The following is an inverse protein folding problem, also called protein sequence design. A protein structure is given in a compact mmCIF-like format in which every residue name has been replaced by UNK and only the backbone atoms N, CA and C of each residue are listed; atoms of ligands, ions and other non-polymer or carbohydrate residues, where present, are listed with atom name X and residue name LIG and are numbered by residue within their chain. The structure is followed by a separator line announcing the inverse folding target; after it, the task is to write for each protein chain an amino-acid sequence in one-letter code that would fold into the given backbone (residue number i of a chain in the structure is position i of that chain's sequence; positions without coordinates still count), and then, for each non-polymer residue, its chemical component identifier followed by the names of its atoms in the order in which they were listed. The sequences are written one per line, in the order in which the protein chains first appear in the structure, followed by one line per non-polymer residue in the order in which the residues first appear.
data_IF_006042390340
#
_entry.id   IF_006042390340
#
_cell.length_a   1.000
_cell.length_b   1.000
_cell.length_c   1.000
_cell.angle_alpha   90.00
_cell.angle_beta   90.00
_cell.angle_gamma   90.00
#
_symmetry.space_group_name_H-M   'P 1'
#
loop_
_entity.id
_entity.type
_entity.pdbx_description
1 polymer ?
#
# COMPACT_ATOMS: atom_id res chain seq x y z
N UNK A 1 -6.39 -29.05 -4.84
CA UNK A 1 -5.43 -29.19 -4.38
C UNK A 1 -4.74 -27.80 -3.27
N UNK A 2 -3.99 -28.29 -2.52
CA UNK A 2 -3.25 -26.87 -1.64
C UNK A 2 -2.00 -27.28 -1.89
N UNK A 3 -1.45 -25.55 -1.78
CA UNK A 3 -0.15 -25.01 -1.82
C UNK A 3 0.35 -23.91 -1.42
N UNK A 4 1.47 -24.50 -0.71
CA UNK A 4 2.60 -23.44 0.58
C UNK A 4 3.56 -22.68 -0.70
N UNK A 5 3.35 -21.78 -0.87
CA UNK A 5 4.50 -20.67 -1.22
C UNK A 5 5.17 -19.95 -0.55
N UNK A 6 6.82 -20.53 -0.48
CA UNK A 6 7.88 -20.06 0.11
C UNK A 6 8.78 -19.33 -0.77
N UNK A 7 9.07 -17.82 -0.56
CA UNK A 7 9.59 -17.36 -1.40
C UNK A 7 10.94 -17.13 -0.35
N UNK A 8 12.13 -17.66 -0.80
CA UNK A 8 13.54 -17.55 -0.12
C UNK A 8 14.80 -16.75 -0.93
N UNK A 9 15.39 -15.60 -0.21
CA UNK A 9 16.59 -15.22 -0.86
C UNK A 9 17.79 -15.70 0.67
N UNK A 10 18.69 -15.71 0.00
CA UNK A 10 19.58 -15.88 1.29
C UNK A 10 19.15 -17.12 2.79
N UNK A 11 18.07 -18.15 2.86
CA UNK A 11 17.71 -19.04 3.75
C UNK A 11 18.49 -19.59 4.14
N UNK A 12 18.29 -19.52 5.66
CA UNK A 12 19.35 -20.52 7.13
C UNK A 12 18.57 -21.78 6.84
N UNK A 13 18.62 -22.98 7.73
CA UNK A 13 17.79 -23.92 8.02
C UNK A 13 16.71 -23.98 8.93
N UNK A 14 16.25 -22.60 9.31
CA UNK A 14 14.94 -22.37 9.56
C UNK A 14 14.06 -22.91 8.57
N UNK A 15 14.49 -22.44 7.10
CA UNK A 15 13.31 -23.01 5.97
C UNK A 15 13.15 -24.84 5.82
N UNK A 16 14.27 -25.15 6.13
CA UNK A 16 14.33 -26.51 6.22
C UNK A 16 13.47 -26.54 7.66
N UNK A 17 13.35 -26.48 8.70
CA UNK A 17 12.67 -26.98 9.67
C UNK A 17 10.90 -26.75 9.73
N UNK A 18 10.55 -25.92 8.75
CA UNK A 18 9.53 -25.23 8.43
C UNK A 18 8.72 -26.40 7.23
N UNK A 19 9.93 -26.52 6.27
CA UNK A 19 9.28 -27.50 5.34
C UNK A 19 9.10 -29.08 5.53
N UNK A 20 10.02 -29.19 6.41
CA UNK A 20 9.63 -30.88 7.09
C UNK A 20 8.77 -30.75 8.44
N UNK A 21 8.47 -30.17 8.90
CA UNK A 21 6.98 -30.05 9.72
C UNK A 21 5.87 -29.70 9.10
N UNK A 22 6.11 -28.98 7.73
CA UNK A 22 4.25 -28.59 7.04
C UNK A 22 4.39 -30.44 5.94
N UNK A 23 5.59 -30.63 5.92
CA UNK A 23 5.41 -32.00 4.95
C UNK A 23 4.98 -33.17 5.88
N UNK A 24 5.53 -33.21 7.00
CA UNK A 24 4.76 -34.16 8.27
C UNK A 24 3.46 -33.81 8.71
N UNK A 25 3.07 -32.71 8.49
CA UNK A 25 1.96 -32.32 9.02
C UNK A 25 0.50 -32.50 7.99
N UNK A 26 0.95 -32.45 7.03
CA UNK A 26 -0.46 -32.20 5.62
C UNK A 26 0.36 -32.68 4.16
N UNK A 27 -0.76 -32.88 3.61
CA UNK A 27 -0.39 -33.13 1.98
C UNK A 27 -0.30 -31.62 1.14
N UNK A 28 -0.21 -30.94 1.89
CA UNK A 28 0.42 -29.25 0.89
C UNK A 28 1.66 -29.69 -0.43
N UNK A 29 1.02 -29.28 -1.39
CA UNK A 29 2.21 -28.79 -2.21
C UNK A 29 3.05 -28.02 -1.76
N UNK A 30 4.30 -28.20 -1.31
CA UNK A 30 5.27 -27.23 -0.85
C UNK A 30 6.02 -26.97 -2.20
N UNK A 31 5.95 -25.40 -2.71
CA UNK A 31 6.56 -24.90 -3.58
C UNK A 31 7.98 -23.57 -3.27
N UNK A 32 8.98 -24.31 -3.09
CA UNK A 32 10.23 -23.36 -2.78
C UNK A 32 10.43 -22.41 -3.91
N UNK A 33 10.22 -21.38 -3.46
CA UNK A 33 10.94 -19.72 -5.18
C UNK A 33 12.70 -19.86 -4.11
N UNK A 34 13.72 -20.21 -4.68
CA UNK A 34 15.40 -19.43 -4.38
C UNK A 34 15.37 -18.07 -5.35
N UNK A 35 15.35 -17.21 -4.93
CA UNK A 35 15.39 -16.45 -5.84
C UNK A 35 16.98 -15.63 -5.77
N UNK A 36 17.37 -16.61 -6.43
CA UNK A 36 18.79 -16.42 -6.77
C UNK A 36 19.67 -16.03 -5.98
N UNK A 37 19.86 -16.72 -4.73
CA UNK A 37 20.61 -17.27 -3.50
C UNK A 37 21.97 -17.34 -4.20
N UNK A 38 23.20 -17.16 -2.92
CA UNK A 38 24.43 -17.72 -3.32
C UNK A 38 24.74 -19.27 -3.08
N UNK A 39 26.20 -19.55 -3.84
CA UNK A 39 26.21 -20.86 -3.98
C UNK A 39 26.20 -21.64 -2.12
N UNK A 40 26.43 -20.78 -1.66
CA UNK A 40 26.45 -21.19 0.25
C UNK A 40 25.08 -22.04 0.43
N UNK A 41 23.80 -21.26 0.01
CA UNK A 41 22.77 -21.51 0.46
C UNK A 41 22.49 -22.87 -0.85
N UNK A 42 23.07 -23.29 -1.31
CA UNK A 42 22.58 -24.45 -2.86
C UNK A 42 22.31 -25.40 -1.88
N UNK A 43 22.87 -26.22 -0.61
CA UNK A 43 23.12 -27.23 0.66
C UNK A 43 21.57 -27.07 1.28
N UNK A 44 21.57 -26.13 1.31
CA UNK A 44 19.64 -25.58 2.33
C UNK A 44 18.90 -25.87 1.63
N UNK A 45 18.77 -25.39 -0.32
CA UNK A 45 17.72 -25.80 -1.24
C UNK A 45 17.71 -27.31 -1.85
N UNK A 46 18.42 -27.82 -1.66
CA UNK A 46 18.84 -29.02 -2.42
C UNK A 46 18.60 -30.09 -0.82
N UNK A 47 18.70 -29.97 0.35
CA UNK A 47 17.96 -30.64 1.44
C UNK A 47 16.58 -30.13 0.77
N UNK A 48 15.69 -29.17 0.49
CA UNK A 48 14.34 -28.93 0.25
C UNK A 48 13.76 -29.50 -0.66
N UNK A 49 14.43 -29.86 -1.64
CA UNK A 49 14.17 -30.78 -3.16
C UNK A 49 13.51 -32.22 -2.28
N UNK A 50 13.84 -32.51 -0.99
CA UNK A 50 13.17 -33.83 -0.67
C UNK A 50 11.41 -33.66 -0.01
N UNK A 51 11.41 -32.53 0.68
CA UNK A 51 9.86 -32.41 0.81
C UNK A 51 9.21 -31.24 -0.01
N UNK A 52 9.95 -30.70 -0.64
CA UNK A 52 9.63 -29.25 -1.86
C UNK A 52 9.43 -29.89 -3.55
N UNK A 53 8.61 -28.77 -3.88
CA UNK A 53 9.21 -28.42 -5.37
C UNK A 53 10.19 -27.27 -5.21
N UNK A 54 11.65 -27.04 -5.77
CA UNK A 54 12.36 -26.17 -5.67
C UNK A 54 12.56 -25.62 -7.17
N UNK A 55 12.34 -23.92 -7.33
CA UNK A 55 12.25 -23.36 -8.61
C UNK A 55 13.45 -22.50 -8.04
N UNK A 56 14.46 -22.05 -9.26
CA UNK A 56 15.61 -21.24 -9.03
C UNK A 56 15.48 -19.99 -9.89
N UNK A 57 15.46 -18.80 -9.37
CA UNK A 57 15.98 -17.95 -10.06
C UNK A 57 17.67 -17.99 -10.22
N UNK A 58 17.92 -17.06 -11.54
CA UNK A 58 19.73 -17.05 -11.81
C UNK A 58 19.99 -16.19 -10.95
N UNK A 59 19.39 -14.88 -11.00
CA UNK A 59 19.77 -13.82 -10.10
C UNK A 59 18.69 -13.56 -9.46
N UNK A 60 18.80 -12.47 -8.43
CA UNK A 60 17.90 -12.47 -7.14
C UNK A 60 16.84 -11.08 -8.02
N UNK A 61 15.28 -11.57 -8.60
CA UNK A 61 14.85 -10.66 -8.98
C UNK A 61 13.93 -9.86 -8.23
N UNK A 62 13.35 -10.42 -6.84
CA UNK A 62 13.16 -9.72 -5.54
C UNK A 62 11.23 -11.01 -5.22
N UNK A 63 11.32 -10.52 -4.19
CA UNK A 63 9.70 -11.63 -3.23
C UNK A 63 9.08 -11.50 -4.50
N UNK A 64 8.40 -10.41 -4.82
CA UNK A 64 6.98 -10.19 -5.97
C UNK A 64 7.42 -10.99 -7.30
N UNK A 65 8.49 -11.11 -7.47
CA UNK A 65 9.09 -12.15 -8.82
C UNK A 65 8.76 -13.25 -8.29
N UNK A 66 9.81 -13.91 -7.02
CA UNK A 66 9.41 -14.95 -6.86
C UNK A 66 8.13 -15.46 -6.42
N UNK A 67 7.21 -14.94 -5.99
CA UNK A 67 5.74 -15.51 -5.76
C UNK A 67 4.98 -15.07 -7.19
N UNK A 68 5.40 -14.57 -7.99
CA UNK A 68 4.92 -14.66 -9.49
C UNK A 68 5.35 -15.75 -10.39
N UNK A 69 6.65 -16.16 -10.13
CA UNK A 69 6.74 -17.40 -10.83
C UNK A 69 6.51 -18.88 -9.98
N UNK A 70 6.16 -18.77 -8.83
CA UNK A 70 5.44 -19.42 -8.19
C UNK A 70 3.83 -19.56 -8.53
N UNK A 71 3.07 -18.53 -8.96
CA UNK A 71 1.92 -18.23 -9.43
C UNK A 71 1.69 -18.97 -10.86
N UNK A 72 2.68 -18.60 -11.60
CA UNK A 72 2.97 -19.37 -12.89
C UNK A 72 2.80 -20.97 -13.22
N UNK A 73 3.52 -21.29 -12.00
CA UNK A 73 3.35 -22.94 -12.20
C UNK A 73 2.43 -23.08 -11.71
N UNK A 74 1.48 -22.80 -10.52
CA UNK A 74 0.11 -23.40 -10.17
C UNK A 74 -0.54 -23.26 -11.02
N UNK A 75 -0.49 -22.17 -11.87
CA UNK A 75 -2.23 -22.20 -13.17
C UNK A 75 -1.32 -23.10 -13.96
N UNK A 76 -0.01 -23.11 -14.02
CA UNK A 76 0.03 -24.26 -15.14
C UNK A 76 -0.60 -25.68 -14.84
N UNK A 77 -0.11 -26.38 -13.71
CA UNK A 77 -1.24 -27.52 -12.89
C UNK A 77 -2.85 -27.48 -13.45
N UNK A 78 -3.09 -26.12 -13.56
CA UNK A 78 -4.81 -26.33 -14.41
C UNK A 78 -5.79 -27.11 -12.94
N UNK A 79 -5.38 -26.68 -11.86
CA UNK A 79 -6.41 -28.03 -11.02
C UNK A 79 -6.58 -26.76 -9.92
N UNK A 80 -7.63 -26.71 -9.86
CA UNK A 80 -8.33 -26.00 -9.17
C UNK A 80 -8.04 -26.56 -7.45
N UNK A 81 -7.96 -25.49 -6.49
CA UNK A 81 -7.14 -25.04 -4.98
C UNK A 81 -7.53 -23.47 -4.34
N UNK A 82 -6.71 -24.09 -3.24
CA UNK A 82 -5.90 -23.10 -2.49
C UNK A 82 -4.02 -22.75 -2.62
N UNK A 83 -4.20 -21.46 -2.50
CA UNK A 83 -2.60 -20.79 -2.30
C UNK A 83 -2.24 -20.46 -0.80
N UNK A 84 -1.47 -20.60 -1.02
CA UNK A 84 -0.86 -19.86 1.01
C UNK A 84 0.69 -19.08 0.83
N UNK A 85 0.79 -18.35 1.20
CA UNK A 85 2.17 -17.60 1.33
C UNK A 85 2.75 -18.04 2.57
N UNK A 86 3.97 -18.06 2.81
CA UNK A 86 4.71 -17.62 3.98
C UNK A 86 5.88 -17.30 3.75
N UNK A 87 6.33 -17.03 4.31
CA UNK A 87 7.89 -16.13 4.36
C UNK A 87 8.81 -17.73 4.95
N UNK A 88 10.17 -17.59 4.48
CA UNK A 88 11.04 -19.09 4.77
C UNK A 88 11.62 -18.86 6.14
N UNK A 89 11.78 -17.60 6.87
CA UNK A 89 12.27 -16.84 7.81
C UNK A 89 11.53 -18.23 9.31
N UNK A 90 10.49 -18.80 9.07
CA UNK A 90 10.10 -19.69 10.21
C UNK A 90 9.47 -18.84 10.92
N UNK A 91 9.40 -17.35 11.10
CA UNK A 91 8.32 -16.71 11.94
C UNK A 91 6.68 -17.30 11.83
N UNK A 92 6.06 -17.46 10.63
CA UNK A 92 4.83 -18.31 10.62
C UNK A 92 4.58 -19.69 11.60
N UNK A 93 3.53 -20.01 12.51
CA UNK A 93 3.45 -21.03 12.63
C UNK A 93 2.91 -22.14 12.05
N UNK A 94 3.19 -23.61 11.57
CA UNK A 94 2.99 -24.28 10.55
C UNK A 94 0.97 -24.02 11.09
N UNK A 95 0.80 -24.13 12.06
CA UNK A 95 -1.24 -24.07 12.34
C UNK A 95 -1.86 -22.93 11.87
N UNK A 96 -0.95 -22.03 12.16
CA UNK A 96 -1.36 -20.72 11.38
C UNK A 96 -1.98 -20.88 9.79
N UNK A 97 -0.57 -21.15 8.97
CA UNK A 97 -0.45 -21.58 7.58
C UNK A 97 -1.95 -22.35 7.60
N UNK A 98 -1.90 -23.83 7.58
CA UNK A 98 -3.35 -24.01 8.05
C UNK A 98 -4.73 -23.66 7.93
N UNK A 99 -4.66 -22.75 8.87
CA UNK A 99 -5.77 -22.44 9.52
C UNK A 99 -6.02 -20.87 8.45
N UNK A 100 -5.31 -20.30 7.62
CA UNK A 100 -5.37 -19.33 6.90
C UNK A 100 -5.66 -20.44 5.38
N UNK A 101 -4.94 -20.96 5.23
CA UNK A 101 -5.47 -22.11 3.69
C UNK A 101 -6.82 -22.49 4.10
N UNK A 102 -7.74 -23.52 5.16
CA UNK A 102 -8.55 -23.72 5.01
C UNK A 102 -9.56 -22.27 5.18
N UNK A 103 -9.40 -21.63 5.87
CA UNK A 103 -10.25 -20.41 5.16
C UNK A 103 -10.49 -19.35 4.21
N UNK A 104 -9.51 -19.57 3.12
CA UNK A 104 -9.42 -19.60 1.76
C UNK A 104 -10.18 -20.37 0.92
N UNK A 105 -10.46 -21.86 1.67
CA UNK A 105 -10.76 -22.87 0.84
C UNK A 105 -12.37 -22.82 1.69
N UNK A 106 -12.74 -22.14 2.80
CA UNK A 106 -14.36 -22.30 3.13
C UNK A 106 -14.78 -20.80 2.44
N UNK A 107 -13.79 -19.58 1.55
CA UNK A 107 -14.10 -18.58 1.35
C UNK A 107 -13.37 -17.99 0.11
N UNK A 108 -13.92 -19.28 -1.37
CA UNK A 108 -13.76 -18.71 -2.54
C UNK A 108 -13.95 -17.41 -2.79
N UNK A 109 -12.91 -16.62 -3.57
CA UNK A 109 -12.81 -15.40 -4.46
C UNK A 109 -12.76 -14.18 -3.49
N UNK A 110 -11.97 -14.67 -2.41
CA UNK A 110 -11.58 -13.29 -1.11
C UNK A 110 -10.13 -13.77 -0.99
N UNK A 111 -9.27 -12.43 -0.92
CA UNK A 111 -8.24 -12.45 0.06
C UNK A 111 -7.96 -13.04 1.37
N UNK A 112 -7.61 -14.02 2.00
CA UNK A 112 -7.66 -14.14 3.19
C UNK A 112 -6.12 -13.50 4.00
N UNK A 113 -5.64 -12.76 4.87
CA UNK A 113 -4.89 -12.45 5.50
C UNK A 113 -4.70 -12.64 6.66
N UNK A 114 -3.26 -13.65 7.14
CA UNK A 114 -2.53 -13.82 8.65
C UNK A 114 -2.29 -12.76 9.15
N UNK A 115 -2.88 -12.55 9.98
CA UNK A 115 -2.74 -10.94 11.06
C UNK A 115 -2.34 -11.37 12.32
N UNK A 116 -1.01 -10.51 12.57
CA UNK A 116 -0.80 -10.90 13.57
C UNK A 116 -1.52 -9.95 14.82
N UNK A 117 -1.67 -10.80 15.91
CA UNK A 117 -2.06 -10.62 17.34
C UNK A 117 -1.09 -9.54 17.69
N UNK A 118 -1.24 -7.94 17.70
CA UNK A 118 -0.42 -7.05 18.45
C UNK A 118 -0.79 -6.95 20.09
N UNK A 119 -0.78 -8.04 20.42
CA UNK A 119 -0.74 -8.27 22.02
C UNK A 119 0.76 -9.30 22.17
N UNK A 120 1.36 -7.93 22.59
CA UNK A 120 2.82 -8.15 23.17
C UNK A 120 4.03 -7.05 22.70
N UNK A 121 5.19 -7.48 23.36
CA UNK A 121 6.63 -6.49 22.91
C UNK A 121 6.80 -6.58 21.60
N UNK A 122 5.99 -5.36 21.24
CA UNK A 122 6.41 -5.35 19.24
C UNK A 122 7.24 -4.43 19.56
N UNK A 123 8.41 -4.21 18.59
CA UNK A 123 9.40 -3.17 18.99
C UNK A 123 8.47 -1.73 18.25
N UNK A 124 8.84 -0.90 19.07
CA UNK A 124 8.02 0.42 19.10
C UNK A 124 8.35 1.14 17.58
N UNK A 125 9.04 0.91 16.74
CA UNK A 125 9.80 1.14 15.50
C UNK A 125 8.43 0.64 14.28
N UNK A 126 8.37 -1.07 15.00
CA UNK A 126 8.03 -1.51 13.68
C UNK A 126 6.08 -1.73 14.21
N UNK A 127 5.96 -0.76 15.70
CA UNK A 127 4.23 -0.85 15.64
C UNK A 127 4.05 0.10 14.92
N UNK A 128 4.91 1.28 15.15
CA UNK A 128 4.36 2.98 14.23
C UNK A 128 4.60 3.21 13.00
N UNK A 129 5.31 2.05 11.91
CA UNK A 129 5.48 2.10 10.42
C UNK A 129 4.19 1.63 10.56
N UNK A 130 3.87 0.35 11.11
CA UNK A 130 2.26 -0.82 10.52
C UNK A 130 1.17 0.38 10.81
N UNK A 131 1.54 0.87 11.75
CA UNK A 131 0.32 2.01 12.57
C UNK A 131 0.30 3.54 11.22
N UNK A 132 1.01 3.93 11.18
CA UNK A 132 0.94 4.64 9.76
C UNK A 132 0.45 4.32 8.40
N UNK A 133 1.12 3.09 7.96
CA UNK A 133 0.40 2.31 7.16
C UNK A 133 -0.81 2.03 7.06
N UNK A 134 -1.33 1.27 8.03
CA UNK A 134 -2.95 1.41 8.24
C UNK A 134 -3.83 1.97 8.05
N UNK A 135 -3.24 3.12 8.69
CA UNK A 135 -3.88 3.79 8.91
C UNK A 135 -3.77 5.11 7.17
N UNK A 136 -2.84 5.35 6.59
CA UNK A 136 -2.76 5.56 5.22
C UNK A 136 -3.95 4.72 4.64
N UNK A 137 -3.28 3.56 4.40
CA UNK A 137 -3.94 1.93 3.37
C UNK A 137 -5.56 2.71 4.03
N UNK A 138 -6.04 2.59 4.97
CA UNK A 138 -7.37 2.91 5.47
C UNK A 138 -7.92 3.67 4.80
N UNK A 139 -7.42 4.75 4.75
CA UNK A 139 -7.97 6.58 4.33
C UNK A 139 -7.65 6.32 2.45
N UNK A 140 -7.14 5.34 2.00
CA UNK A 140 -6.98 5.26 0.66
C UNK A 140 -8.18 4.66 0.31
N UNK A 141 -8.14 3.19 0.65
CA UNK A 141 -9.33 2.15 0.39
C UNK A 141 -10.56 2.01 0.66
N UNK A 142 -10.62 2.84 1.99
CA UNK A 142 -11.37 2.83 2.78
C UNK A 142 -12.01 1.20 3.70
N UNK A 143 -11.25 0.94 2.94
CA UNK A 143 -11.36 -0.99 3.47
C UNK A 143 -9.95 -0.59 4.80
N UNK A 144 -10.60 -0.97 6.01
CA UNK A 144 -9.56 -1.16 7.37
C UNK A 144 -9.20 -3.00 7.41
N UNK A 145 -7.68 -2.36 6.92
CA UNK A 145 -6.78 -4.07 7.34
C UNK A 145 -5.70 -3.72 9.02
N UNK A 146 -5.66 -4.93 9.38
CA UNK A 146 -4.74 -4.73 10.62
C UNK A 146 -3.60 -5.17 10.56
N UNK A 147 -3.19 -5.84 9.57
CA UNK A 147 -2.06 -5.73 9.46
C UNK A 147 -1.36 -6.00 7.86
N UNK A 148 -1.04 -5.11 7.26
CA UNK A 148 -0.83 -4.13 5.56
C UNK A 148 0.65 -5.19 5.29
N UNK A 149 1.12 -5.36 6.02
CA UNK A 149 3.08 -6.13 5.87
C UNK A 149 2.57 -7.23 6.35
N UNK A 150 1.89 -8.34 6.40
CA UNK A 150 1.46 -9.49 6.56
C UNK A 150 1.97 -10.61 5.44
N UNK A 151 3.15 -11.43 5.28
CA UNK A 151 3.58 -11.94 4.35
C UNK A 151 2.68 -13.58 4.44
N UNK A 152 1.95 -13.94 5.29
CA UNK A 152 1.24 -14.99 4.86
C UNK A 152 -0.47 -14.66 4.81
N UNK A 153 -0.46 -15.14 3.41
CA UNK A 153 -1.59 -14.46 2.76
C UNK A 153 -2.35 -16.16 1.65
N UNK A 154 -3.77 -16.01 1.96
CA UNK A 154 -4.11 -17.56 1.32
C UNK A 154 -5.56 -16.76 0.39
N UNK A 155 -5.36 -17.33 -0.69
CA UNK A 155 -6.29 -17.61 -1.74
C UNK A 155 -6.62 -18.70 -2.55
N UNK A 156 -7.86 -18.65 -3.10
CA UNK A 156 -8.03 -19.95 -4.07
C UNK A 156 -7.29 -19.68 -5.53
N UNK A 157 -6.89 -20.76 -6.30
CA UNK A 157 -6.11 -20.38 -7.43
C UNK A 157 -7.19 -19.99 -8.47
N UNK A 158 -8.39 -19.64 -8.75
CA UNK A 158 -8.86 -18.60 -9.85
C UNK A 158 -8.69 -17.42 -9.36
N UNK A 159 -7.88 -16.71 -8.13
CA UNK A 159 -7.67 -15.52 -8.56
C UNK A 159 -5.91 -15.52 -8.25
N UNK A 160 -5.31 -16.56 -9.29
CA UNK A 160 -3.92 -16.03 -9.83
C UNK A 160 -3.79 -15.45 -11.37
N UNK A 161 -4.79 -15.52 -12.47
CA UNK A 161 -5.16 -14.40 -13.35
C UNK A 161 -5.05 -13.15 -12.78
N UNK A 162 -5.29 -12.49 -11.39
CA UNK A 162 -5.50 -11.29 -10.73
C UNK A 162 -4.22 -11.35 -10.22
N UNK A 163 -3.16 -12.05 -9.61
CA UNK A 163 -2.26 -11.61 -8.64
C UNK A 163 -0.86 -11.98 -9.87
N UNK A 164 -0.86 -12.13 -10.98
CA UNK A 164 -0.25 -12.42 -11.72
C UNK A 164 -0.14 -10.99 -12.43
N UNK A 165 -1.44 -10.24 -12.76
CA UNK A 165 -1.25 -8.82 -13.26
C UNK A 165 -1.02 -7.97 -12.12
N UNK A 166 -0.89 -8.08 -11.25
CA UNK A 166 -0.12 -6.84 -9.94
C UNK A 166 1.41 -6.41 -10.39
N UNK A 167 1.05 -5.13 -10.94
CA UNK A 167 2.50 -4.57 -10.63
C UNK A 167 3.74 -4.90 -9.23
N UNK A 168 4.83 -4.39 -9.71
CA UNK A 168 6.08 -4.93 -8.79
C UNK A 168 6.43 -6.30 -8.99
N UNK A 169 7.79 -6.08 -8.72
CA UNK A 169 8.71 -7.49 -8.64
C UNK A 169 9.64 -8.01 -7.02
N UNK A 170 9.18 -6.83 -6.47
CA UNK A 170 10.33 -6.51 -4.58
C UNK A 170 8.91 -6.89 -4.07
N UNK A 171 9.36 -6.09 -2.67
CA UNK A 171 8.51 -6.06 -1.40
C UNK A 171 7.05 -5.08 -1.61
N UNK A 172 7.20 -4.47 -2.20
CA UNK A 172 6.18 -3.27 -3.27
C UNK A 172 5.02 -4.19 -3.65
N UNK A 173 4.83 -5.40 -4.47
CA UNK A 173 4.36 -6.21 -4.68
C UNK A 173 3.37 -6.56 -3.87
N UNK A 174 3.47 -7.06 -2.27
CA UNK A 174 2.91 -7.49 -1.37
C UNK A 174 1.38 -6.33 -1.28
N UNK A 175 2.04 -4.66 -1.33
CA UNK A 175 1.28 -3.71 -0.76
C UNK A 175 0.24 -3.50 -2.12
N UNK A 176 0.84 -3.43 -3.46
CA UNK A 176 0.14 -2.77 -4.64
C UNK A 176 -1.05 -4.27 -4.81
N UNK A 177 -0.99 -5.85 -3.84
CA UNK A 177 -2.04 -6.74 -3.94
C UNK A 177 -2.91 -6.79 -3.15
N UNK A 178 -2.69 -5.74 -2.07
CA UNK A 178 -3.62 -5.55 -0.90
C UNK A 178 -4.33 -4.52 -1.87
N UNK A 179 -3.51 -3.21 -1.99
CA UNK A 179 -4.59 -2.36 -3.12
C UNK A 179 -5.20 -2.27 -3.91
N UNK A 180 -4.85 -3.72 -5.12
CA UNK A 180 -5.74 -4.34 -6.32
C UNK A 180 -6.95 -4.62 -5.42
N UNK A 181 -6.94 -5.69 -4.77
CA UNK A 181 -7.57 -6.54 -4.09
C UNK A 181 -8.64 -5.97 -3.56
N UNK A 182 -8.48 -4.86 -2.82
CA UNK A 182 -9.60 -4.05 -2.27
C UNK A 182 -10.71 -3.48 -3.30
N UNK A 183 -10.08 -3.51 -4.52
CA UNK A 183 -11.39 -3.00 -5.74
C UNK A 183 -11.81 -4.01 -5.94
N UNK A 184 -11.62 -5.35 -6.59
CA UNK A 184 -12.10 -6.52 -6.96
C UNK A 184 -12.62 -7.57 -5.92
N UNK A 185 -11.68 -7.68 -4.90
CA UNK A 185 -12.21 -9.14 -3.37
C UNK A 185 -12.63 -8.79 -2.17
N UNK A 186 -13.08 -9.20 -1.50
CA UNK A 186 -13.52 -8.92 0.35
C UNK A 186 -11.74 -9.57 0.56
N UNK A 187 -11.58 -8.69 1.96
CA UNK A 187 -10.55 -9.11 2.31
C UNK A 187 -10.77 -9.68 3.82
N UNK A 188 -10.50 -11.13 4.01
CA UNK A 188 -10.73 -11.04 5.21
C UNK A 188 -9.74 -11.41 5.90
N UNK A 189 -9.93 -11.47 7.04
CA UNK A 189 -8.30 -11.98 8.37
C UNK A 189 -8.49 -13.24 9.45
N UNK A 190 -7.72 -13.67 9.45
CA UNK A 190 -6.89 -14.84 10.29
C UNK A 190 -6.07 -14.48 11.61
N UNK A 191 -6.37 -14.46 12.84
CA UNK A 191 -5.60 -14.31 13.69
C UNK A 191 -4.63 -15.00 13.77
N UNK A 192 -3.69 -14.38 13.48
CA UNK A 192 -1.82 -15.66 14.10
C UNK A 192 -1.15 -15.44 14.86
N UNK A 193 -0.61 -16.07 15.68
CA UNK A 193 0.53 -16.16 16.77
C UNK A 193 1.87 -15.70 16.10
N UNK A 194 2.50 -14.43 16.53
CA UNK A 194 3.46 -14.24 16.12
C UNK A 194 4.56 -14.52 17.09
N UNK A 195 5.88 -15.62 16.31
CA UNK A 195 6.82 -16.23 16.78
C UNK A 195 8.33 -15.11 16.75
N UNK A 196 8.26 -14.39 17.42
CA UNK A 196 9.59 -13.35 16.93
C UNK A 196 10.86 -14.01 17.73
N UNK A 197 11.24 -14.42 16.83
CA UNK A 197 13.11 -14.79 16.45
C UNK A 197 13.91 -14.04 16.20
N UNK A 198 14.59 -13.78 17.40
CA UNK A 198 15.84 -12.78 17.02
C UNK A 198 15.35 -11.64 17.02
N UNK A 199 14.65 -11.20 16.90
CA UNK A 199 14.53 -9.30 16.84
C UNK A 199 14.16 -9.48 15.47
N UNK A 200 13.96 -10.07 14.58
CA UNK A 200 14.30 -9.90 13.31
C UNK A 200 15.25 -9.61 12.17
N UNK A 201 16.69 -10.74 12.80
CA UNK A 201 17.53 -10.39 12.25
C UNK A 201 18.13 -10.99 10.80
N UNK A 202 17.19 -12.36 11.10
CA UNK A 202 16.56 -12.72 9.23
C UNK A 202 15.97 -12.23 8.52
N UNK A 203 14.91 -11.09 8.59
CA UNK A 203 14.27 -10.25 7.54
C UNK A 203 15.40 -9.85 7.03
N UNK A 204 15.48 -10.02 5.18
CA UNK A 204 16.32 -8.92 4.35
C UNK A 204 15.76 -7.25 4.50
N UNK A 205 14.87 -7.76 5.24
CA UNK A 205 13.58 -6.41 4.81
C UNK A 205 14.75 -4.96 5.39
N UNK A 206 15.34 -3.94 4.30
CA UNK A 206 15.81 -3.17 4.86
C UNK A 206 14.62 -1.84 5.30
N UNK A 207 14.35 -1.54 6.45
CA UNK A 207 12.83 -0.94 6.55
C UNK A 207 13.35 0.14 6.09
N UNK A 208 13.96 1.18 5.93
CA UNK A 208 14.03 2.71 5.13
C UNK A 208 13.89 2.44 3.91
N UNK A 209 14.79 1.32 2.99
CA UNK A 209 15.06 1.85 1.54
C UNK A 209 13.68 0.65 0.99
N UNK A 210 13.69 -0.48 1.81
CA UNK A 210 12.34 -1.25 1.07
C UNK A 210 11.05 -0.44 1.55
N UNK A 211 10.97 0.52 2.75
CA UNK A 211 9.89 1.21 2.95
C UNK A 211 9.75 2.28 1.94
N UNK A 212 10.77 3.09 1.66
CA UNK A 212 10.32 3.46 0.56
C UNK A 212 10.01 3.42 -0.91
N UNK A 213 10.55 2.34 -1.09
CA UNK A 213 10.41 1.73 -2.17
C UNK A 213 8.36 1.00 -2.69
N UNK A 214 8.20 0.58 -1.04
CA UNK A 214 6.89 0.35 -0.74
C UNK A 214 5.81 1.75 -0.91
N UNK A 215 6.57 2.97 -0.38
CA UNK A 215 5.45 3.68 -0.14
C UNK A 215 5.97 5.06 -1.16
N UNK A 216 6.89 4.61 -2.46
CA UNK A 216 6.72 5.38 -3.66
C UNK A 216 5.93 6.37 -4.21
N UNK A 217 4.94 5.44 -4.63
CA UNK A 217 4.02 6.15 -5.16
C UNK A 217 2.76 6.81 -4.39
N UNK A 218 2.83 6.53 -2.71
CA UNK A 218 2.20 7.26 -1.94
C UNK A 218 3.04 8.50 -1.13
N UNK A 219 4.36 8.46 -0.84
CA UNK A 219 5.21 9.33 -0.99
C UNK A 219 5.21 10.31 -2.28
N UNK A 220 5.05 10.07 -3.44
CA UNK A 220 4.97 11.20 -4.68
C UNK A 220 4.01 11.77 -4.47
N UNK A 221 2.44 11.21 -4.60
CA UNK A 221 1.66 11.74 -4.24
C UNK A 221 1.22 12.73 -2.91
N UNK A 222 1.85 12.28 -1.52
CA UNK A 222 2.02 12.86 -0.83
C UNK A 222 2.80 14.01 -1.04
N UNK A 223 4.12 13.89 -1.24
CA UNK A 223 4.68 15.29 -2.19
C UNK A 223 4.42 16.17 -2.87
N UNK A 224 3.82 15.63 -3.65
CA UNK A 224 3.33 16.71 -4.70
C UNK A 224 2.31 17.31 -4.21
N UNK A 225 0.98 16.57 -3.36
CA UNK A 225 0.32 17.67 -2.28
C UNK A 225 0.87 18.69 -1.57
N UNK A 226 1.84 18.23 -0.77
CA UNK A 226 2.96 19.61 0.09
C UNK A 226 2.98 20.21 -0.39
N UNK A 227 4.06 20.08 -1.55
CA UNK A 227 4.75 20.94 -2.77
C UNK A 227 4.11 22.09 -3.02
N UNK A 228 2.40 21.56 -4.17
CA UNK A 228 1.43 22.24 -3.87
C UNK A 228 0.95 23.39 -2.83
N UNK A 229 0.89 22.64 -1.85
CA UNK A 229 0.77 23.16 -0.76
C UNK A 229 1.54 24.84 -0.69
N UNK A 230 2.85 24.40 -0.83
CA UNK A 230 4.13 25.45 -0.59
C UNK A 230 3.45 26.60 -1.21
N UNK A 231 3.91 26.02 -2.93
CA UNK A 231 3.69 27.11 -3.87
C UNK A 231 2.39 27.87 -3.27
N UNK A 232 1.23 27.60 -3.15
CA UNK A 232 0.04 28.39 -2.92
C UNK A 232 0.42 29.18 -1.70
N UNK A 233 1.12 28.98 -0.48
CA UNK A 233 1.32 29.84 0.58
C UNK A 233 2.11 31.02 -0.21
N UNK A 234 3.08 29.99 -0.60
CA UNK A 234 4.40 31.62 -1.42
C UNK A 234 3.71 32.41 -2.57
N UNK A 235 2.64 31.68 -3.30
CA UNK A 235 1.97 32.31 -4.34
C UNK A 235 1.23 33.45 -3.33
N UNK A 236 0.46 33.12 -2.22
CA UNK A 236 -0.28 33.90 -1.90
C UNK A 236 0.10 35.32 -1.05
N UNK A 237 1.57 34.54 -0.15
CA UNK A 237 2.29 35.46 0.45
C UNK A 237 2.72 36.89 -0.26
N UNK A 238 3.31 36.14 -1.36
CA UNK A 238 3.70 37.24 -2.45
C UNK A 238 2.70 38.29 -3.11
N UNK A 239 1.23 37.46 -3.34
CA UNK A 239 0.36 38.35 -3.75
C UNK A 239 -0.30 39.34 -2.55
N UNK A 240 -0.42 39.16 -1.38
CA UNK A 240 -0.62 39.78 -0.53
C UNK A 240 0.43 41.20 -0.21
N UNK A 241 1.71 40.60 -0.38
CA UNK A 241 2.70 41.81 -0.30
C UNK A 241 2.69 42.96 -1.61
N UNK A 242 2.47 42.47 -3.13
CA UNK A 242 2.38 43.30 -3.71
C UNK A 242 1.23 44.18 -3.98
N UNK A 243 -0.05 43.57 -3.38
CA UNK A 243 -1.59 44.27 -3.33
C UNK A 243 -1.56 45.24 -2.01
N UNK A 244 -0.38 46.13 -1.47
CA UNK A 244 -1.34 47.28 -0.37
C UNK A 244 -1.82 47.77 0.00
N UNK A 245 -2.33 48.51 -1.32
CA UNK A 245 -3.37 49.86 -1.56
C UNK A 245 -4.78 49.15 -1.91
N UNK A 246 -5.00 47.63 -2.37
CA UNK A 246 -6.21 47.11 -2.69
C UNK A 246 -7.01 47.05 -0.97
N UNK A 247 -8.30 47.14 -1.22
CA UNK A 247 -9.24 46.96 -0.19
C UNK A 247 -8.89 45.38 0.63
N UNK A 248 -8.66 45.63 2.01
CA UNK A 248 -8.69 43.97 2.32
C UNK A 248 -9.35 42.51 2.05
N UNK A 249 -10.47 43.12 1.74
CA UNK A 249 -11.89 41.51 1.79
C UNK A 249 -11.50 41.37 -0.25
N UNK A 250 -11.44 42.69 -1.07
CA UNK A 250 -10.43 42.61 -2.35
C UNK A 250 -9.47 41.68 -2.49
N UNK A 251 -8.46 42.36 -1.67
CA UNK A 251 -7.27 41.84 -1.71
C UNK A 251 -6.88 40.50 -1.14
N UNK A 252 -7.64 40.02 0.23
CA UNK A 252 -7.72 38.36 0.09
C UNK A 252 -8.54 37.20 -1.01
N UNK A 253 -9.11 38.00 -1.57
CA UNK A 253 -9.99 36.96 -2.54
C UNK A 253 -9.04 36.78 -3.80
N UNK A 254 -8.37 38.10 -4.21
CA UNK A 254 -7.82 38.36 -5.77
C UNK A 254 -5.98 37.31 -5.18
N UNK A 255 -5.66 37.48 -4.10
CA UNK A 255 -4.07 36.64 -3.71
C UNK A 255 -4.48 35.83 -3.76
N UNK A 256 -6.06 35.28 -3.10
CA UNK A 256 -6.22 33.65 -3.07
C UNK A 256 -6.29 32.73 -4.55
N UNK A 257 -7.00 34.08 -5.65
CA UNK A 257 -7.48 33.14 -6.41
C UNK A 257 -6.26 32.98 -7.73
N UNK A 258 -5.32 33.95 -7.41
CA UNK A 258 -3.89 33.53 -7.78
C UNK A 258 -2.80 32.32 -7.39
N UNK A 259 -3.44 32.11 -6.33
CA UNK A 259 -2.22 31.05 -5.25
C UNK A 259 -3.52 30.07 -5.77
N UNK A 260 -4.18 29.67 -6.08
CA UNK A 260 -5.32 28.34 -5.90
C UNK A 260 -5.11 28.42 -7.37
N UNK A 261 -5.03 29.00 -8.55
CA UNK A 261 -4.58 28.61 -9.90
C UNK A 261 -3.17 28.61 -10.46
N UNK A 262 -2.36 28.73 -9.33
CA UNK A 262 -0.98 28.45 -9.66
C UNK A 262 -0.60 27.01 -8.93
N UNK A 263 -0.94 26.78 -7.52
CA UNK A 263 -0.78 25.63 -6.77
C UNK A 263 -1.53 24.42 -7.61
N UNK A 264 -3.03 24.49 -8.40
CA UNK A 264 -3.69 23.37 -8.90
C UNK A 264 -2.24 23.19 -10.48
N UNK A 265 -2.22 24.28 -11.01
CA UNK A 265 -1.84 23.48 -12.41
C UNK A 265 -0.22 23.02 -11.63
N UNK A 266 0.29 23.59 -10.94
CA UNK A 266 1.22 22.73 -10.53
C UNK A 266 1.07 21.49 -9.76
N UNK A 267 0.35 21.52 -9.22
CA UNK A 267 -0.05 19.89 -8.60
C UNK A 267 -0.64 18.78 -9.65
N UNK A 268 -1.34 19.35 -10.96
CA UNK A 268 -1.70 18.48 -11.97
C UNK A 268 -0.69 18.04 -12.71
N UNK A 269 0.64 18.90 -12.57
CA UNK A 269 1.56 18.69 -13.49
C UNK A 269 2.42 17.94 -13.34
N UNK A 270 3.15 17.66 -11.81
CA UNK A 270 3.55 17.14 -11.16
C UNK A 270 2.84 15.67 -11.21
N UNK A 271 1.60 15.67 -10.96
CA UNK A 271 1.26 14.38 -10.86
C UNK A 271 1.21 13.42 -12.01
N UNK A 272 1.25 14.53 -12.56
CA UNK A 272 1.42 14.14 -14.49
C UNK A 272 2.33 13.31 -14.65
N UNK A 273 3.52 14.21 -14.63
CA UNK A 273 5.22 13.79 -15.09
C UNK A 273 5.69 12.88 -13.70
N UNK A 274 5.11 12.39 -12.75
CA UNK A 274 5.86 11.95 -11.66
C UNK A 274 5.29 10.79 -10.93
N UNK A 275 3.86 10.80 -11.13
CA UNK A 275 2.78 10.34 -10.85
C UNK A 275 2.05 9.03 -11.25
N UNK A 276 1.39 9.85 -12.17
CA UNK A 276 0.13 8.67 -13.00
C UNK A 276 1.44 8.42 -14.50
N UNK A 277 1.48 7.81 -14.93
CA UNK A 277 1.87 7.27 -16.71
C UNK A 277 1.15 6.95 -17.10
N UNK A 278 -0.05 7.12 -17.34
CA UNK A 278 -1.25 6.82 -18.28
C UNK A 278 -2.21 8.00 -18.78
N UNK A 279 -2.59 7.38 -20.05
CA UNK A 279 -3.02 8.41 -20.99
C UNK A 279 -4.74 8.13 -20.79
N UNK A 280 -5.17 8.19 -19.60
CA UNK A 280 -6.85 8.10 -19.24
C UNK A 280 -7.93 9.46 -19.68
N UNK A 281 -8.63 9.59 -20.23
CA UNK A 281 -9.45 10.50 -20.71
C UNK A 281 -9.77 11.91 -19.88
N UNK A 282 -9.06 13.03 -20.71
CA UNK A 282 -9.06 14.35 -19.43
C UNK A 282 -9.76 15.09 -19.25
N UNK A 283 -11.04 14.65 -20.01
CA UNK A 283 -12.01 15.61 -19.79
C UNK A 283 -13.00 15.24 -18.27
N UNK A 284 -13.17 14.16 -18.43
CA UNK A 284 -14.16 13.42 -17.20
C UNK A 284 -13.56 13.63 -15.74
N UNK A 285 -12.03 13.52 -15.75
CA UNK A 285 -11.43 13.75 -14.08
C UNK A 285 -11.09 15.15 -14.24
N UNK A 286 -11.18 15.98 -15.42
CA UNK A 286 -10.87 17.80 -14.70
C UNK A 286 -11.97 18.51 -14.52
N UNK A 287 -13.18 18.17 -14.50
CA UNK A 287 -14.48 18.46 -14.74
C UNK A 287 -14.81 18.55 -12.92
N UNK A 288 -14.39 17.18 -12.52
CA UNK A 288 -14.29 17.00 -10.71
C UNK A 288 -13.86 17.85 -10.19
N UNK A 289 -12.39 17.83 -10.33
CA UNK A 289 -11.07 18.69 -9.94
C UNK A 289 -11.35 20.31 -10.02
N UNK A 290 -11.96 20.52 -11.32
CA UNK A 290 -12.32 21.50 -11.63
C UNK A 290 -13.84 22.24 -10.55
N UNK A 291 -14.37 21.74 -9.99
CA UNK A 291 -15.75 21.59 -9.29
C UNK A 291 -15.15 21.50 -7.79
N UNK A 292 -14.48 21.11 -7.64
CA UNK A 292 -13.86 21.18 -6.29
C UNK A 292 -12.60 22.28 -6.08
N UNK A 293 -11.50 22.57 -6.83
CA UNK A 293 -10.65 23.53 -6.97
C UNK A 293 -12.14 24.51 -6.97
N UNK A 294 -12.90 25.42 -7.38
CA UNK A 294 -13.64 26.15 -7.27
C UNK A 294 -14.42 26.19 -5.74
N UNK A 295 -15.09 24.79 -5.04
CA UNK A 295 -15.22 24.95 -3.79
C UNK A 295 -14.55 24.94 -2.50
N UNK A 296 -13.40 24.91 -3.19
CA UNK A 296 -12.23 24.77 -1.80
C UNK A 296 -11.96 26.31 -1.93
N UNK A 297 -11.45 26.84 -2.98
CA UNK A 297 -11.50 28.72 -2.99
C UNK A 297 -12.41 29.09 -2.23
N UNK A 298 -14.07 28.90 -2.75
CA UNK A 298 -14.55 29.94 -1.91
C UNK A 298 -14.37 29.41 -0.49
N UNK A 299 -14.40 28.27 0.16
CA UNK A 299 -14.46 28.13 1.72
C UNK A 299 -13.47 28.64 2.44
N UNK A 300 -11.96 28.53 1.49
CA UNK A 300 -10.90 29.25 1.55
C UNK A 300 -11.04 30.96 1.95
N UNK A 301 -11.19 31.54 1.50
CA UNK A 301 -11.47 32.39 1.19
C UNK A 301 -12.53 32.70 2.03
N UNK A 302 -13.26 32.72 2.80
CA UNK A 302 -14.65 32.76 3.59
C UNK A 302 -13.96 32.16 4.93
N UNK A 303 -13.21 31.46 5.46
CA UNK A 303 -12.52 30.69 6.54
C UNK A 303 -11.17 31.80 6.45
N UNK A 304 -10.60 32.14 5.79
CA UNK A 304 -9.39 33.43 5.76
C UNK A 304 -10.16 34.52 5.85
N UNK A 305 -11.23 35.00 5.69
CA UNK A 305 -11.64 36.13 6.01
C UNK A 305 -12.15 36.21 7.50
N UNK A 306 -12.72 35.16 8.16
CA UNK A 306 -13.43 34.23 9.22
C UNK A 306 -12.41 34.86 10.32
N UNK A 307 -11.18 34.15 10.11
CA UNK A 307 -10.20 34.19 10.75
C UNK A 307 -9.53 35.35 11.11
N UNK A 308 -9.25 36.17 10.04
CA UNK A 308 -8.56 37.21 10.09
C UNK A 308 -9.29 38.32 10.99
N UNK A 309 -10.81 38.97 10.30
CA UNK A 309 -11.94 39.27 10.91
C UNK A 309 -12.48 39.36 12.91
N UNK A 310 -12.70 37.83 12.83
CA UNK A 310 -13.20 37.41 14.05
C UNK A 310 -12.83 37.22 14.73
N UNK A 311 -11.38 36.74 14.82
CA UNK A 311 -10.14 36.04 15.97
C UNK A 311 -9.04 37.02 15.25
N UNK A 312 -8.97 38.47 15.08
CA UNK A 312 -8.07 39.00 14.67
C UNK A 312 -6.59 38.03 14.40
N UNK A 313 -6.68 37.30 13.74
CA UNK A 313 -5.32 36.21 13.11
C UNK A 313 -4.95 36.61 11.97
N UNK A 314 -3.78 37.04 12.03
CA UNK A 314 -2.84 37.34 11.05
C UNK A 314 -2.76 36.60 9.69
N UNK A 315 -3.14 37.00 8.37
CA UNK A 315 -3.58 36.50 7.62
C UNK A 315 -2.31 35.43 6.58
N UNK A 316 -1.27 35.61 7.13
CA UNK A 316 -0.33 34.06 6.88
C UNK A 316 -0.50 33.23 7.49
N UNK A 317 -0.87 33.27 8.93
CA UNK A 317 -1.08 32.46 10.13
C UNK A 317 -2.50 31.99 9.75
N UNK A 318 -3.71 32.35 9.41
CA UNK A 318 -4.97 32.02 9.08
C UNK A 318 -4.69 31.13 7.50
N UNK A 319 -3.91 31.79 6.98
CA UNK A 319 -4.17 30.82 5.72
C UNK A 319 -2.85 29.25 5.73
N UNK A 320 -2.38 29.59 6.98
CA UNK A 320 -1.97 27.93 7.42
C UNK A 320 -2.98 26.65 8.11
N UNK A 321 -3.78 28.05 9.22
CA UNK A 321 -4.56 27.27 9.32
C UNK A 321 -5.79 26.59 8.65
N UNK A 322 -6.37 27.66 8.11
CA UNK A 322 -7.46 27.11 6.84
C UNK A 322 -6.86 26.10 5.67
N UNK A 323 -5.57 26.33 5.04
CA UNK A 323 -5.03 25.38 4.54
C UNK A 323 -4.86 23.61 5.37
N UNK A 324 -4.68 23.40 6.54
CA UNK A 324 -4.81 21.87 7.31
C UNK A 324 -6.26 22.03 7.15
N UNK A 325 -6.99 22.67 7.31
CA UNK A 325 -8.67 22.14 7.62
C UNK A 325 -9.41 22.17 6.59
N UNK A 326 -8.85 22.16 5.34
CA UNK A 326 -9.27 22.31 3.84
C UNK A 326 -8.26 21.12 3.18
N UNK A 327 -7.45 20.75 4.06
CA UNK A 327 -6.61 19.27 3.37
C UNK A 327 -7.61 18.21 3.19
N UNK A 328 -8.46 18.14 4.93
CA UNK A 328 -9.13 17.36 5.31
C UNK A 328 -10.46 17.00 4.31
N UNK A 329 -10.65 18.12 4.48
CA UNK A 329 -12.16 18.46 3.26
C UNK A 329 -11.79 18.09 1.79
N UNK A 330 -11.04 18.58 1.51
CA UNK A 330 -10.66 18.37 0.01
C UNK A 330 -10.43 16.95 -0.20
N UNK A 331 -9.59 16.29 0.86
CA UNK A 331 -9.78 14.96 0.60
C UNK A 331 -10.68 14.18 0.65
N UNK A 332 -11.52 14.06 2.09
CA UNK A 332 -12.88 13.60 2.03
C UNK A 332 -13.67 13.87 0.58
N UNK A 333 -13.52 14.82 0.21
CA UNK A 333 -14.75 15.27 -1.23
C UNK A 333 -13.82 14.90 -2.44
N UNK A 334 -12.94 14.57 -2.49
CA UNK A 334 -12.19 14.03 -3.33
C UNK A 334 -12.63 11.96 -3.67
N UNK A 335 -12.39 11.66 -2.27
CA UNK A 335 -12.38 10.37 -2.08
C UNK A 335 -14.31 9.81 -2.43
N UNK A 336 -15.06 10.68 -1.66
CA UNK A 336 -16.54 10.55 -1.87
C UNK A 336 -16.91 10.67 -3.37
N UNK A 337 -16.66 12.07 -3.74
CA UNK A 337 -17.54 12.29 -4.92
C UNK A 337 -16.47 12.15 -6.47
N UNK A 338 -15.31 12.24 -6.15
CA UNK A 338 -14.64 12.41 -7.52
C UNK A 338 -14.44 10.92 -8.16
N UNK A 339 -13.88 10.15 -7.00
CA UNK A 339 -13.95 8.84 -7.09
C UNK A 339 -14.40 7.73 -6.58
N UNK A 340 -15.80 8.14 -6.95
CA UNK A 340 -16.70 7.21 -6.37
C UNK A 340 -16.11 5.87 -7.04
N UNK A 341 -16.21 5.67 -5.55
CA UNK A 341 -15.65 3.67 -5.34
C UNK A 341 -17.07 2.95 -5.79
N UNK A 342 -16.63 2.42 -6.83
CA UNK A 342 -17.26 1.45 -8.03
C UNK A 342 -17.32 0.18 -6.89
N UNK A 343 -18.74 0.58 -6.12
CA UNK A 343 -18.76 -0.20 -5.46
C UNK A 343 -19.70 -0.93 -6.71
N UNK A 344 -19.07 -2.51 -6.87
CA UNK A 344 -19.53 -2.96 -7.27
C UNK A 344 -21.16 -3.79 -7.38
N UNK A 345 -22.35 -3.13 -6.89
CA UNK A 345 -23.48 -3.81 -6.90
C UNK A 345 -23.15 -4.81 -7.95
N UNK A 346 -23.21 -6.10 -7.35
CA UNK A 346 -22.94 -7.09 -8.56
C UNK A 346 -24.53 -7.55 -8.58
N UNK A 347 -25.44 -7.70 -9.49
CA UNK A 347 -26.24 -8.50 -9.91
C UNK A 347 -25.97 -9.54 -10.60
#
# INVERSE_FOLDING_TARGET
MNYIVIPAYQPDNKLIKLIEKIHEKSDFHILVIDDGSSSECQKIFDKAKQFATVIRHQVNQGKGQALKTAFTYIQEQNIYGTVVTADADGQHKVWDIFRTANKASENPNKLILGVRAFSGKVPLRSRFGNSLTKALFKLQTGVGVTDTQTGLRAFTTNLIPFMLKIEGQRYEYEMNMLLEATKEYEILEVPIETVYINDNEASHFRPIQDGLMIYKNIFKFALSSLSSFVVDYVVYALAILILPTVPTSLRIFLANGVARVTSSIFNYSTNKKLVFKNDDSLVKTGMGYFGLAVGLFILDTLLIRLFFTVFGINLLIAKVIVGILLFAVSWTVQKKFIFKERTSTVL
#
